data_IF_909181664461
#
_entry.id   IF_909181664461
#
_cell.length_a   1.000
_cell.length_b   1.000
_cell.length_c   1.000
_cell.angle_alpha   90.00
_cell.angle_beta   90.00
_cell.angle_gamma   90.00
#
_symmetry.space_group_name_H-M   'P 1'
#
loop_
_entity.id
_entity.type
_entity.pdbx_description
1 polymer ?
#
# COMPACT_ATOMS: atom_id res chain seq x y z
N UNK A 1 -23.13 -16.96 -43.94
CA UNK A 1 -22.23 -16.88 -42.97
C UNK A 1 -20.97 -15.53 -43.79
N UNK A 2 -21.67 -14.46 -42.75
CA UNK A 2 -20.68 -13.27 -42.74
C UNK A 2 -19.54 -13.01 -42.23
N UNK A 3 -18.22 -13.48 -43.04
CA UNK A 3 -17.11 -13.18 -42.59
C UNK A 3 -16.99 -11.71 -41.75
N UNK A 4 -17.10 -11.68 -40.41
CA UNK A 4 -16.55 -10.15 -39.98
C UNK A 4 -15.46 -10.32 -39.73
N UNK A 5 -14.56 -10.06 -40.87
CA UNK A 5 -12.74 -9.54 -40.77
C UNK A 5 -12.73 -8.48 -39.92
N UNK A 6 -12.28 -9.03 -38.65
CA UNK A 6 -11.94 -7.89 -37.44
C UNK A 6 -11.12 -6.98 -38.05
N UNK A 7 -11.55 -5.65 -38.29
CA UNK A 7 -9.82 -4.62 -39.07
C UNK A 7 -9.53 -4.34 -37.71
N UNK A 8 -8.02 -4.37 -38.34
CA UNK A 8 -7.08 -4.15 -37.15
C UNK A 8 -7.32 -2.73 -36.46
N UNK A 9 -7.55 -2.56 -34.92
CA UNK A 9 -8.09 -2.02 -34.71
C UNK A 9 -6.84 -0.15 -35.08
N UNK A 10 -7.84 1.01 -35.99
CA UNK A 10 -6.91 2.01 -36.50
C UNK A 10 -6.76 3.03 -35.00
N UNK A 11 -5.95 3.49 -35.08
CA UNK A 11 -5.37 5.09 -34.44
C UNK A 11 -6.64 6.20 -34.00
N UNK A 12 -7.66 5.74 -35.13
CA UNK A 12 -8.71 6.96 -34.52
C UNK A 12 -9.58 5.87 -33.79
N UNK A 13 -9.51 4.57 -34.12
CA UNK A 13 -10.71 4.05 -32.97
C UNK A 13 -9.90 3.87 -31.88
N UNK A 14 -8.81 3.95 -31.39
CA UNK A 14 -8.19 4.01 -29.93
C UNK A 14 -8.72 5.50 -29.59
N UNK A 15 -8.32 6.72 -30.11
CA UNK A 15 -9.07 8.02 -30.33
C UNK A 15 -10.11 8.31 -29.70
N UNK A 16 -11.01 7.54 -30.51
CA UNK A 16 -12.61 7.67 -30.54
C UNK A 16 -13.05 6.60 -29.24
N UNK A 17 -12.54 5.43 -28.78
CA UNK A 17 -12.46 4.91 -27.68
C UNK A 17 -12.40 6.08 -26.16
N UNK A 18 -11.05 6.29 -26.27
CA UNK A 18 -10.88 7.39 -25.74
C UNK A 18 -12.02 8.71 -25.14
N UNK A 19 -12.30 9.09 -26.46
CA UNK A 19 -13.49 10.20 -26.30
C UNK A 19 -14.70 9.78 -25.47
N UNK A 20 -15.30 8.62 -25.95
CA UNK A 20 -16.44 7.59 -25.75
C UNK A 20 -16.45 7.78 -24.69
N UNK A 21 -15.91 7.15 -23.75
CA UNK A 21 -16.30 6.27 -22.22
C UNK A 21 -15.86 6.67 -21.69
N UNK A 22 -15.43 7.91 -20.92
CA UNK A 22 -15.24 8.83 -19.68
C UNK A 22 -13.90 8.52 -18.96
N UNK A 23 -12.65 7.82 -20.13
CA UNK A 23 -11.74 7.06 -19.64
C UNK A 23 -10.79 8.28 -19.79
N UNK A 24 -10.95 9.17 -20.05
CA UNK A 24 -10.00 10.63 -19.87
C UNK A 24 -9.91 10.78 -17.99
N UNK A 25 -11.47 11.03 -17.77
CA UNK A 25 -11.69 11.14 -16.04
C UNK A 25 -10.71 10.16 -15.42
N UNK A 26 -10.72 8.82 -15.21
CA UNK A 26 -10.83 7.49 -14.95
C UNK A 26 -8.78 7.70 -15.03
N UNK A 27 -8.10 7.71 -15.91
CA UNK A 27 -6.57 8.11 -16.53
C UNK A 27 -6.24 9.30 -15.56
N UNK A 28 -6.98 10.12 -15.92
CA UNK A 28 -6.93 11.58 -15.04
C UNK A 28 -6.57 10.73 -13.49
N UNK A 29 -7.43 10.82 -12.89
CA UNK A 29 -7.81 10.22 -11.37
C UNK A 29 -6.66 9.15 -10.51
N UNK A 30 -6.33 8.48 -12.34
CA UNK A 30 -5.36 7.59 -11.63
C UNK A 30 -4.05 8.05 -11.71
N UNK A 31 -3.69 9.01 -12.55
CA UNK A 31 -2.71 9.57 -12.52
C UNK A 31 -2.02 10.36 -11.35
N UNK A 32 -3.33 11.27 -10.89
CA UNK A 32 -3.63 12.17 -9.90
C UNK A 32 -3.44 11.44 -8.26
N UNK A 33 -3.78 9.93 -8.69
CA UNK A 33 -3.80 9.16 -7.18
C UNK A 33 -1.88 8.83 -7.14
N UNK A 34 -1.29 8.43 -8.69
CA UNK A 34 0.27 8.32 -9.08
C UNK A 34 1.10 9.19 -8.43
N UNK A 35 0.97 10.39 -8.68
CA UNK A 35 1.38 11.56 -8.05
C UNK A 35 1.26 12.17 -6.37
N UNK A 36 0.08 12.13 -6.00
CA UNK A 36 -0.02 12.18 -4.22
C UNK A 36 0.24 10.92 -4.09
N UNK A 37 0.54 9.76 -4.33
CA UNK A 37 1.77 8.70 -3.42
C UNK A 37 3.04 8.97 -3.77
N UNK A 38 3.31 9.68 -4.98
CA UNK A 38 4.94 9.52 -4.94
C UNK A 38 5.33 10.97 -4.03
N UNK A 39 4.23 12.17 -4.00
CA UNK A 39 4.66 13.00 -3.09
C UNK A 39 4.75 12.48 -1.68
N UNK A 40 3.94 11.80 -1.32
CA UNK A 40 3.56 11.02 0.34
C UNK A 40 4.98 9.94 0.38
N UNK A 41 5.47 9.51 -0.58
CA UNK A 41 6.81 8.53 -0.69
C UNK A 41 8.17 9.59 -0.19
N UNK A 42 7.87 11.01 -1.22
CA UNK A 42 8.67 12.09 -0.73
C UNK A 42 8.83 12.55 0.83
N UNK A 43 8.06 12.56 1.37
CA UNK A 43 7.74 12.96 2.77
C UNK A 43 8.40 12.03 4.03
N UNK A 44 9.72 12.47 4.58
CA UNK A 44 9.92 11.44 5.19
C UNK A 44 9.65 11.66 6.96
N UNK A 45 9.72 10.53 7.51
CA UNK A 45 9.32 10.54 8.89
C UNK A 45 10.11 10.83 9.80
N UNK A 46 9.62 12.25 10.77
CA UNK A 46 10.20 12.98 12.02
C UNK A 46 10.83 12.47 12.62
N UNK A 47 11.87 13.20 12.80
CA UNK A 47 12.86 12.69 13.86
C UNK A 47 13.73 11.03 13.37
N UNK A 48 14.11 10.94 12.08
CA UNK A 48 14.86 9.89 11.35
C UNK A 48 15.91 10.02 10.99
N UNK A 49 17.31 9.84 11.16
CA UNK A 49 17.95 10.09 10.46
C UNK A 49 18.03 9.38 9.03
N UNK A 50 17.81 10.10 8.21
CA UNK A 50 17.76 9.25 6.61
C UNK A 50 19.20 8.91 6.09
N UNK A 51 20.39 9.15 6.48
CA UNK A 51 21.79 8.98 5.62
C UNK A 51 21.73 7.49 6.66
N UNK A 52 21.46 7.46 7.49
CA UNK A 52 21.85 5.98 8.63
C UNK A 52 20.72 4.52 7.47
N UNK A 53 19.43 5.34 7.39
CA UNK A 53 18.75 4.40 6.86
C UNK A 53 18.79 3.96 5.08
N UNK A 54 19.53 5.13 4.95
CA UNK A 54 19.60 5.15 3.02
C UNK A 54 20.80 3.90 2.91
N UNK A 55 22.06 4.38 4.22
CA UNK A 55 23.29 3.33 3.92
C UNK A 55 23.00 1.98 4.17
N UNK A 56 21.86 1.61 5.03
CA UNK A 56 21.23 0.12 5.44
C UNK A 56 20.62 -0.20 4.41
N UNK A 57 20.14 0.29 3.57
CA UNK A 57 19.16 -0.03 2.48
C UNK A 57 20.31 -0.57 1.25
N UNK A 58 21.13 0.82 1.19
CA UNK A 58 22.14 0.00 0.13
C UNK A 58 23.23 -1.07 0.04
N UNK A 59 23.15 -1.21 1.53
CA UNK A 59 24.13 -2.54 1.85
C UNK A 59 23.49 -3.75 1.15
N UNK A 60 22.54 -4.06 0.69
CA UNK A 60 22.15 -5.13 0.17
C UNK A 60 21.70 -6.01 1.02
N UNK A 61 21.24 -5.16 1.82
CA UNK A 61 20.41 -6.37 2.92
C UNK A 61 18.42 -6.79 2.70
N UNK A 62 18.04 -7.10 3.05
CA UNK A 62 16.21 -7.69 2.88
C UNK A 62 15.72 -6.49 2.97
N UNK A 63 16.08 -5.38 3.23
CA UNK A 63 15.23 -4.13 3.11
C UNK A 63 15.57 -3.20 1.90
N UNK A 64 16.87 -3.32 1.18
CA UNK A 64 17.26 -3.04 0.22
C UNK A 64 16.38 -3.70 -1.14
N UNK A 65 16.53 -4.55 -1.08
CA UNK A 65 15.52 -5.81 -2.17
C UNK A 65 13.54 -5.35 -1.47
N UNK A 66 13.13 -5.31 -0.60
CA UNK A 66 12.13 -4.76 0.15
C UNK A 66 11.87 -3.32 -0.37
N UNK A 67 12.79 -2.68 -0.15
CA UNK A 67 12.35 -1.15 -0.93
C UNK A 67 11.83 -0.90 -3.00
N UNK A 68 12.96 -1.66 -3.40
CA UNK A 68 12.71 -1.86 -4.28
C UNK A 68 10.95 -2.44 -4.88
N UNK A 69 10.22 -2.95 -4.04
CA UNK A 69 8.73 -2.83 -3.99
C UNK A 69 8.12 -2.01 -3.50
N UNK A 70 8.92 -0.95 -2.42
CA UNK A 70 7.59 -0.13 -1.89
C UNK A 70 8.55 1.29 -2.99
N UNK A 71 9.13 1.50 -3.81
CA UNK A 71 9.44 2.50 -4.34
C UNK A 71 9.86 3.37 -4.17
N UNK A 72 11.72 3.05 -3.31
CA UNK A 72 12.05 3.85 -2.47
C UNK A 72 11.22 4.68 -1.46
N UNK A 73 10.03 3.99 -1.12
CA UNK A 73 9.57 4.59 0.24
C UNK A 73 9.97 3.86 1.68
N UNK A 74 10.63 2.98 1.51
CA UNK A 74 11.36 2.25 3.07
C UNK A 74 12.64 3.02 2.71
N UNK A 75 13.40 2.93 2.02
CA UNK A 75 14.90 4.01 2.43
C UNK A 75 14.92 4.87 3.11
N UNK A 76 13.46 6.08 2.68
CA UNK A 76 13.32 7.15 2.88
C UNK A 76 12.53 7.03 4.36
N UNK A 77 12.24 6.14 4.83
CA UNK A 77 11.68 5.82 5.89
C UNK A 77 10.27 7.05 5.88
N UNK A 78 9.87 6.78 4.64
CA UNK A 78 8.29 8.02 4.51
C UNK A 78 6.98 7.40 5.28
N UNK A 79 6.04 7.96 5.10
CA UNK A 79 5.25 8.39 5.74
C UNK A 79 4.51 7.12 4.93
N UNK A 80 4.33 6.53 3.71
CA UNK A 80 3.69 5.84 2.90
C UNK A 80 4.67 4.78 2.89
N UNK A 81 5.82 4.33 3.87
CA UNK A 81 6.92 3.21 3.67
C UNK A 81 6.15 1.62 3.79
N UNK A 82 5.30 1.44 4.57
CA UNK A 82 4.21 0.27 4.36
C UNK A 82 3.64 0.30 3.08
N UNK A 83 3.38 1.28 2.46
CA UNK A 83 2.46 1.26 1.07
C UNK A 83 1.46 0.79 1.46
N UNK A 84 1.05 -0.26 0.48
CA UNK A 84 0.13 -1.58 0.00
C UNK A 84 0.41 -3.22 0.44
N UNK A 85 1.31 -3.27 1.29
CA UNK A 85 1.74 -4.38 1.75
C UNK A 85 0.89 -5.11 2.83
N UNK A 86 0.57 -4.06 3.98
CA UNK A 86 -0.55 -4.71 4.97
C UNK A 86 -1.80 -4.82 4.25
N UNK A 87 -2.59 -4.31 3.24
CA UNK A 87 -3.68 -4.41 2.35
C UNK A 87 -3.69 -5.91 1.84
N UNK A 88 -2.58 -5.96 0.50
CA UNK A 88 -2.19 -7.40 0.47
C UNK A 88 -2.36 -8.75 1.16
N UNK A 89 -1.35 -8.25 2.40
CA UNK A 89 -1.45 -9.34 3.20
C UNK A 89 -2.76 -9.67 3.95
N UNK A 90 -3.53 -8.59 4.06
CA UNK A 90 -4.95 -8.85 4.61
C UNK A 90 -5.67 -9.73 3.89
N UNK A 91 -5.98 -9.31 3.00
CA UNK A 91 -6.69 -9.33 1.76
C UNK A 91 -6.74 -11.07 1.19
N UNK A 92 -5.30 -11.34 1.41
CA UNK A 92 -4.76 -13.11 0.75
C UNK A 92 -5.61 -13.97 2.25
N UNK A 93 -5.29 -13.31 3.67
CA UNK A 93 -5.61 -13.75 4.99
C UNK A 93 -6.96 -13.88 4.77
N UNK A 94 -7.93 -12.53 4.49
CA UNK A 94 -9.61 -12.88 4.20
C UNK A 94 -9.76 -13.91 3.12
N UNK A 95 -9.07 -14.21 2.07
CA UNK A 95 -9.53 -14.44 0.86
C UNK A 95 -9.05 -16.33 1.70
N UNK A 96 -7.92 -16.40 2.17
CA UNK A 96 -7.99 -17.90 2.61
C UNK A 96 -9.01 -18.85 4.00
N UNK A 97 -9.39 -17.28 4.81
CA UNK A 97 -10.50 -17.19 5.67
C UNK A 97 -11.88 -17.69 5.34
N UNK A 98 -12.27 -16.78 4.13
CA UNK A 98 -13.76 -17.69 3.09
C UNK A 98 -13.58 -18.19 2.95
N UNK A 99 -12.60 -19.67 2.77
CA UNK A 99 -12.56 -20.61 2.60
C UNK A 99 -12.89 -21.77 3.27
N UNK A 100 -11.83 -21.43 4.54
CA UNK A 100 -11.93 -22.35 5.65
C UNK A 100 -13.19 -22.05 7.03
N UNK A 101 -13.55 -20.74 6.92
CA UNK A 101 -14.58 -20.66 7.90
C UNK A 101 -16.11 -20.71 7.12
N UNK A 102 -17.19 -21.50 7.62
CA UNK A 102 -18.13 -22.10 6.70
C UNK A 102 -19.17 -20.43 6.46
N UNK A 103 -19.05 -19.97 7.85
CA UNK A 103 -19.84 -18.68 7.87
C UNK A 103 -19.79 -17.58 6.61
N UNK A 104 -18.23 -17.57 6.20
CA UNK A 104 -17.75 -16.40 5.49
C UNK A 104 -17.67 -16.71 4.19
N UNK A 105 -18.08 -17.96 3.87
CA UNK A 105 -18.16 -18.78 2.58
C UNK A 105 -19.82 -18.62 2.17
N UNK A 106 -20.73 -19.05 3.29
CA UNK A 106 -22.11 -18.57 2.95
C UNK A 106 -22.14 -17.33 2.40
N UNK A 107 -21.38 -15.81 3.70
CA UNK A 107 -21.38 -15.04 3.36
C UNK A 107 -21.13 -14.54 1.64
N UNK A 108 -20.24 -14.92 1.14
CA UNK A 108 -19.50 -14.90 -0.09
C UNK A 108 -20.49 -15.30 -1.09
N UNK A 109 -21.06 -16.67 -1.12
CA UNK A 109 -21.61 -17.58 -1.79
C UNK A 109 -23.68 -17.18 -1.96
N UNK A 110 -24.03 -16.87 -0.88
CA UNK A 110 -25.19 -16.94 -0.62
C UNK A 110 -25.75 -14.98 -0.65
N UNK A 111 -24.82 -14.51 -0.53
CA UNK A 111 -25.51 -12.69 -0.32
C UNK A 111 -24.65 -11.74 -1.62
N UNK A 112 -24.28 -12.77 -2.48
CA UNK A 112 -23.88 -12.38 -3.73
C UNK A 112 -22.83 -11.19 -3.46
N UNK A 113 -23.41 -10.00 -3.77
CA UNK A 113 -22.47 -8.50 -3.93
C UNK A 113 -22.71 -7.46 -2.80
N UNK A 114 -23.79 -8.60 -2.08
CA UNK A 114 -24.29 -7.37 -0.08
C UNK A 114 -23.06 -7.72 0.18
N UNK A 115 -22.81 -9.69 0.11
CA UNK A 115 -21.63 -10.36 0.69
C UNK A 115 -20.29 -9.90 0.46
N UNK A 116 -20.03 -9.75 -0.71
CA UNK A 116 -18.69 -9.07 -1.25
C UNK A 116 -17.99 -7.96 -0.49
N UNK A 117 -19.51 -7.18 -0.50
CA UNK A 117 -19.32 -5.55 0.16
C UNK A 117 -18.97 -5.94 1.81
N UNK A 118 -20.03 -6.75 2.92
CA UNK A 118 -19.04 -7.21 3.79
C UNK A 118 -17.43 -7.32 4.18
N UNK A 119 -17.21 -8.41 3.34
CA UNK A 119 -15.78 -8.88 3.76
C UNK A 119 -15.03 -8.09 2.62
N UNK A 120 -15.16 -7.44 1.95
CA UNK A 120 -14.25 -5.98 1.65
C UNK A 120 -14.29 -5.23 2.80
N UNK A 121 -15.64 -4.88 3.82
CA UNK A 121 -14.89 -3.88 4.58
C UNK A 121 -14.63 -4.70 5.93
N UNK A 122 -14.72 -6.13 6.45
CA UNK A 122 -14.25 -7.04 7.37
C UNK A 122 -12.32 -6.59 6.99
N UNK A 123 -11.94 -7.12 5.65
CA UNK A 123 -10.90 -6.77 5.25
C UNK A 123 -9.86 -4.99 5.16
N UNK A 124 -10.73 -4.38 5.04
CA UNK A 124 -10.59 -2.92 5.35
C UNK A 124 -9.83 -3.00 7.02
N UNK A 125 -10.68 -3.56 7.84
CA UNK A 125 -10.83 -3.22 9.67
C UNK A 125 -9.30 -4.49 9.53
N UNK A 126 -9.11 -5.41 9.29
CA UNK A 126 -7.90 -6.43 9.44
C UNK A 126 -6.51 -5.70 8.88
N UNK A 127 -6.84 -5.17 7.99
CA UNK A 127 -5.74 -4.52 7.13
C UNK A 127 -5.32 -3.51 8.07
N UNK A 128 -6.02 -2.30 9.15
CA UNK A 128 -5.38 -1.63 9.79
C UNK A 128 -4.83 -1.75 11.07
N UNK A 129 -5.37 -3.41 11.12
CA UNK A 129 -4.71 -4.28 12.80
C UNK A 129 -3.05 -4.67 12.06
N UNK A 130 -3.35 -4.87 10.97
CA UNK A 130 -1.84 -5.54 10.23
C UNK A 130 -1.27 -4.65 10.18
N UNK A 131 -1.28 -3.65 9.82
CA UNK A 131 -0.49 -2.00 9.49
C UNK A 131 0.11 -1.61 10.80
N UNK A 132 -1.02 -1.45 11.63
CA UNK A 132 -0.56 -1.34 13.30
C UNK A 132 0.45 -2.33 13.53
N UNK A 133 0.49 -3.68 13.43
CA UNK A 133 1.40 -4.41 13.54
C UNK A 133 2.63 -4.63 12.95
N UNK A 134 2.72 -4.33 11.62
CA UNK A 134 4.19 -4.39 10.70
C UNK A 134 4.50 -3.17 11.12
N UNK A 135 3.94 -1.71 11.34
CA UNK A 135 4.82 -0.49 11.67
C UNK A 135 5.24 -1.03 12.85
N UNK A 136 4.86 -1.49 14.00
CA UNK A 136 5.69 -1.59 15.00
C UNK A 136 6.55 -2.64 15.23
N UNK A 137 6.65 -3.61 14.47
CA UNK A 137 8.07 -4.50 14.02
C UNK A 137 8.73 -3.82 13.30
N UNK A 138 8.36 -3.34 12.21
CA UNK A 138 9.49 -2.29 11.23
C UNK A 138 10.04 -1.07 12.49
N UNK A 139 9.48 -0.29 13.31
CA UNK A 139 10.04 0.68 13.92
C UNK A 139 11.05 -0.09 14.85
N UNK A 140 10.36 -1.43 15.45
CA UNK A 140 11.01 -2.00 17.04
C UNK A 140 12.74 -2.31 16.06
N UNK A 141 12.84 -2.87 14.98
CA UNK A 141 13.81 -3.50 13.66
C UNK A 141 14.57 -1.93 13.75
N UNK A 142 14.33 -0.97 13.26
CA UNK A 142 14.55 0.21 13.22
C UNK A 142 15.55 0.68 14.21
N UNK A 143 15.18 0.28 15.29
CA UNK A 143 15.70 0.63 16.80
C UNK A 143 16.38 0.13 17.45
N UNK A 144 16.51 -1.19 16.95
CA UNK A 144 17.67 -1.92 17.73
C UNK A 144 18.61 -1.94 16.64
N UNK A 145 18.31 -1.97 15.31
CA UNK A 145 19.42 -2.63 14.37
C UNK A 145 20.36 -1.00 14.57
N UNK A 146 19.95 0.25 14.77
CA UNK A 146 20.52 1.51 14.09
C UNK A 146 20.54 2.04 15.74
N UNK A 147 21.90 2.63 16.90
CA UNK A 147 21.89 3.34 17.61
C UNK A 147 21.68 5.09 17.70
N UNK A 148 22.04 5.18 16.55
CA UNK A 148 22.02 6.71 15.83
C UNK A 148 20.77 6.96 14.93
N UNK A 149 19.83 5.78 14.77
CA UNK A 149 18.22 6.43 13.88
C UNK A 149 18.11 7.08 14.03
N UNK A 150 17.82 7.46 15.70
CA UNK A 150 17.27 9.16 15.62
C UNK A 150 17.66 10.23 16.01
N UNK A 151 17.53 11.24 15.53
CA UNK A 151 18.11 12.61 15.80
C UNK A 151 18.09 13.15 17.31
N UNK A 152 19.35 13.36 17.29
CA UNK A 152 19.58 14.16 18.97
C UNK A 152 18.42 15.00 19.93
N UNK A 153 17.98 14.51 20.81
CA UNK A 153 16.76 15.15 21.26
C UNK A 153 15.33 15.20 21.31
N UNK A 154 15.27 13.76 20.52
CA UNK A 154 13.62 13.24 20.37
C UNK A 154 13.59 11.96 21.66
N UNK A 155 12.85 11.90 21.81
CA UNK A 155 12.37 10.63 22.87
C UNK A 155 11.60 9.57 22.26
N UNK A 156 12.58 8.71 22.34
CA UNK A 156 12.44 7.15 21.56
C UNK A 156 10.79 6.78 21.68
N UNK A 157 9.92 6.91 23.09
CA UNK A 157 8.85 6.57 23.34
C UNK A 157 7.98 7.53 22.09
N UNK A 158 7.83 8.44 22.53
CA UNK A 158 7.38 9.38 21.49
C UNK A 158 6.99 9.57 20.00
N UNK A 159 8.47 9.17 19.96
CA UNK A 159 8.84 8.89 18.14
C UNK A 159 8.14 7.59 17.88
N UNK A 160 8.26 6.41 18.35
CA UNK A 160 7.57 5.15 18.48
C UNK A 160 5.97 5.01 18.62
N UNK A 161 5.50 5.79 19.33
CA UNK A 161 4.12 5.79 19.02
C UNK A 161 3.62 7.00 18.41
N UNK A 162 4.21 8.04 17.80
CA UNK A 162 3.57 8.90 16.76
C UNK A 162 4.12 8.05 15.24
N UNK A 163 5.36 7.72 15.05
CA UNK A 163 5.37 6.95 13.91
C UNK A 163 4.57 5.87 13.90
N UNK A 164 4.41 5.12 14.63
CA UNK A 164 3.02 3.97 14.44
C UNK A 164 1.96 3.86 13.54
N UNK A 165 1.55 5.37 14.29
CA UNK A 165 0.08 6.25 14.30
C UNK A 165 0.34 6.73 12.68
N UNK A 166 1.32 7.58 12.39
CA UNK A 166 2.22 7.62 11.02
C UNK A 166 1.71 7.13 9.84
N UNK A 167 2.40 5.92 9.95
CA UNK A 167 2.48 4.74 9.04
C UNK A 167 1.46 3.84 8.96
N UNK A 168 0.75 3.43 10.13
CA UNK A 168 -0.56 3.45 10.04
C UNK A 168 -1.75 3.80 9.23
N UNK A 169 -1.35 5.65 9.14
CA UNK A 169 -2.44 5.63 8.08
C UNK A 169 -1.75 6.02 7.03
N UNK A 170 -0.85 6.22 6.93
CA UNK A 170 -0.36 6.35 5.52
C UNK A 170 -1.14 5.13 4.76
N UNK A 171 -0.76 4.02 5.54
CA UNK A 171 -1.01 2.33 4.91
C UNK A 171 -2.41 2.61 4.56
N UNK A 172 -3.87 3.35 5.48
CA UNK A 172 -4.96 3.42 5.57
C UNK A 172 -5.76 4.34 4.05
N UNK A 173 -4.45 5.78 4.16
CA UNK A 173 -4.66 6.38 3.00
C UNK A 173 -4.78 5.99 1.72
N UNK A 174 -3.45 5.08 1.67
CA UNK A 174 -3.32 4.09 0.25
C UNK A 174 -4.08 3.10 -0.04
N UNK A 175 -4.98 2.56 0.80
CA UNK A 175 -5.83 1.53 0.83
C UNK A 175 -7.42 2.19 0.50
N UNK A 176 -7.89 3.61 0.79
CA UNK A 176 -9.36 4.28 0.73
C UNK A 176 -8.98 4.89 -0.58
#
# INVERSE_FOLDING_TARGET
MQNARMKPPTMDDVVSMFQASGLKAKLLFTFAMIVIFRLGVALPLYGVNNEVISNLARQGNLIGFIDLFSGGALANVSILALGIGPYITASIIMQLLTVIIPHLEQLQKEEGEAGRRKISQYTRYFTVFIAFFQATIFLLYLLHQTSNALLPGVSPIVFFIGSAIILTAGSVFVMW
#
